data_IF_062345739885
#
_entry.id   IF_062345739885
#
_cell.length_a   1.000
_cell.length_b   1.000
_cell.length_c   1.000
_cell.angle_alpha   90.00
_cell.angle_beta   90.00
_cell.angle_gamma   90.00
#
_symmetry.space_group_name_H-M   'P 1'
#
loop_
_entity.id
_entity.type
_entity.pdbx_description
1 polymer ?
#
# COMPACT_ATOMS: atom_id res chain seq x y z
N UNK A 1 -9.86 42.38 43.59
CA UNK A 1 -11.58 42.44 43.91
C UNK A 1 -12.22 41.96 42.00
N UNK A 2 -13.05 41.12 42.54
CA UNK A 2 -13.99 40.53 43.00
C UNK A 2 -14.36 39.08 42.99
N UNK A 3 -15.01 39.05 44.37
CA UNK A 3 -15.24 37.46 44.29
C UNK A 3 -16.65 36.77 43.81
N UNK A 4 -16.54 35.36 43.70
CA UNK A 4 -17.75 34.41 43.78
C UNK A 4 -18.78 34.75 43.26
N UNK A 5 -19.72 33.65 42.20
CA UNK A 5 -21.02 33.03 43.37
C UNK A 5 -20.73 31.72 42.46
N UNK A 6 -20.94 30.66 43.79
CA UNK A 6 -21.07 29.22 43.58
C UNK A 6 -22.52 28.49 43.70
N UNK A 7 -22.41 27.55 43.09
CA UNK A 7 -23.71 26.44 43.48
C UNK A 7 -23.97 25.66 42.61
N UNK A 8 -24.45 24.17 42.35
CA UNK A 8 -24.30 23.42 43.25
C UNK A 8 -24.82 22.22 43.04
N UNK A 9 -24.70 20.52 43.25
CA UNK A 9 -25.44 19.52 42.95
C UNK A 9 -26.31 18.90 41.71
N UNK A 10 -26.40 17.72 41.78
CA UNK A 10 -26.42 16.57 42.44
C UNK A 10 -26.69 15.23 41.59
N UNK A 11 -26.07 14.09 42.65
CA UNK A 11 -25.60 12.74 42.61
C UNK A 11 -26.50 11.81 41.67
N UNK A 12 -25.85 11.06 41.58
CA UNK A 12 -26.62 9.00 41.26
C UNK A 12 -26.56 8.73 40.05
N UNK A 13 -25.88 7.59 39.49
CA UNK A 13 -25.52 6.06 40.25
C UNK A 13 -25.38 4.96 39.51
N UNK A 14 -24.10 4.42 39.65
CA UNK A 14 -24.37 2.88 39.88
C UNK A 14 -24.21 1.94 39.05
N UNK A 15 -23.78 1.17 37.98
CA UNK A 15 -23.40 -0.56 37.87
C UNK A 15 -23.79 -1.05 36.99
N UNK A 16 -22.96 -1.74 35.75
CA UNK A 16 -23.23 -3.28 35.65
C UNK A 16 -21.16 -3.87 35.37
N UNK A 17 -20.71 -4.32 36.08
CA UNK A 17 -20.28 -5.59 36.45
C UNK A 17 -20.01 -6.22 34.94
N UNK A 18 -18.57 -6.48 35.00
CA UNK A 18 -17.70 -7.62 34.35
C UNK A 18 -18.02 -8.76 33.87
N UNK A 19 -18.24 -9.33 32.67
CA UNK A 19 -17.76 -10.18 32.20
C UNK A 19 -16.59 -10.87 31.69
N UNK A 20 -15.39 -11.51 32.49
CA UNK A 20 -14.27 -12.16 32.09
C UNK A 20 -14.17 -13.06 31.12
N UNK A 21 -13.84 -13.28 30.23
CA UNK A 21 -13.34 -14.56 28.97
C UNK A 21 -12.05 -14.45 29.26
N UNK A 22 -12.22 -15.85 30.28
CA UNK A 22 -10.90 -16.10 30.23
C UNK A 22 -9.83 -16.64 28.75
N UNK A 23 -8.69 -16.34 28.69
CA UNK A 23 -8.07 -17.10 28.07
C UNK A 23 -7.82 -18.95 27.64
N UNK A 24 -8.17 -19.89 27.62
CA UNK A 24 -7.98 -21.17 27.62
C UNK A 24 -6.58 -21.05 27.24
N UNK A 25 -5.88 -21.20 28.35
CA UNK A 25 -4.20 -21.95 28.13
C UNK A 25 -3.92 -23.32 27.95
N UNK A 26 -3.76 -23.55 26.19
CA UNK A 26 -3.16 -24.26 25.60
C UNK A 26 -1.98 -25.22 26.02
N UNK A 27 -2.66 -26.10 27.49
CA UNK A 27 -1.66 -26.87 28.10
C UNK A 27 -0.51 -27.80 27.27
N UNK A 28 0.81 -27.09 27.06
CA UNK A 28 2.34 -27.81 26.31
C UNK A 28 2.28 -29.20 27.42
N UNK A 29 1.70 -30.10 26.88
CA UNK A 29 2.48 -31.59 27.23
C UNK A 29 3.75 -31.91 25.86
N UNK A 30 4.83 -31.84 26.69
CA UNK A 30 6.04 -32.39 26.36
C UNK A 30 5.71 -34.12 26.77
N UNK A 31 6.93 -34.34 26.01
CA UNK A 31 7.11 -35.75 25.97
C UNK A 31 6.45 -37.30 25.05
N UNK A 32 7.19 -37.49 24.04
CA UNK A 32 7.72 -38.94 24.36
C UNK A 32 6.79 -39.62 23.49
N UNK A 33 7.49 -39.48 22.10
CA UNK A 33 7.19 -41.08 20.99
C UNK A 33 8.09 -40.85 19.73
N UNK A 34 9.46 -41.13 19.98
CA UNK A 34 9.97 -41.12 18.25
C UNK A 34 10.09 -42.67 17.90
N UNK A 35 9.03 -42.76 16.89
CA UNK A 35 10.23 -43.66 15.77
C UNK A 35 9.26 -43.12 14.30
N UNK A 36 10.46 -42.86 13.48
CA UNK A 36 11.09 -43.75 12.54
C UNK A 36 9.83 -43.81 11.11
N UNK A 37 9.75 -42.50 10.27
CA UNK A 37 10.20 -43.46 8.47
C UNK A 37 10.70 -41.86 7.90
N UNK A 38 11.97 -42.51 7.68
CA UNK A 38 13.23 -42.13 6.13
C UNK A 38 12.79 -40.50 6.17
N UNK A 39 13.95 -39.59 7.06
CA UNK A 39 15.17 -39.52 5.88
C UNK A 39 15.05 -39.83 4.55
N UNK A 40 14.60 -38.91 3.78
CA UNK A 40 15.60 -38.10 2.07
C UNK A 40 15.01 -37.67 1.63
N UNK A 41 15.72 -36.17 1.87
CA UNK A 41 15.69 -34.67 1.14
C UNK A 41 16.30 -33.84 1.98
N UNK A 42 17.35 -33.55 2.10
CA UNK A 42 17.74 -32.96 2.00
C UNK A 42 17.97 -31.27 2.73
N UNK A 43 18.81 -30.89 3.69
CA UNK A 43 20.08 -30.64 3.91
C UNK A 43 19.89 -29.02 3.37
N UNK A 44 19.98 -28.46 5.04
CA UNK A 44 20.08 -26.84 5.33
C UNK A 44 20.95 -26.37 4.94
N UNK A 45 20.56 -26.09 3.61
CA UNK A 45 22.14 -24.57 3.17
C UNK A 45 21.30 -23.60 1.94
N UNK A 46 21.14 -22.49 2.86
CA UNK A 46 21.25 -21.42 1.39
C UNK A 46 20.01 -20.96 1.41
N UNK A 47 19.83 -19.19 1.13
CA UNK A 47 18.81 -18.64 0.32
C UNK A 47 16.86 -18.59 0.55
N UNK A 48 17.10 -17.65 1.71
CA UNK A 48 16.25 -16.31 0.94
C UNK A 48 16.02 -16.76 -0.79
N UNK A 49 15.28 -17.28 -1.30
CA UNK A 49 14.48 -17.18 -2.40
C UNK A 49 13.28 -17.31 -2.05
N UNK A 50 12.47 -16.35 -2.07
CA UNK A 50 11.13 -16.20 -1.85
C UNK A 50 10.79 -16.48 -3.46
N UNK A 51 10.29 -17.86 -3.52
CA UNK A 51 10.19 -18.44 -4.82
C UNK A 51 8.84 -17.64 -5.53
N UNK A 52 8.72 -16.82 -6.02
CA UNK A 52 7.89 -15.97 -6.71
C UNK A 52 6.73 -17.28 -7.84
N UNK A 53 5.75 -17.05 -6.90
CA UNK A 53 4.44 -17.58 -7.36
C UNK A 53 4.16 -16.59 -8.56
N UNK A 54 3.41 -16.61 -9.69
CA UNK A 54 3.15 -16.11 -10.78
C UNK A 54 1.68 -15.50 -9.95
N UNK A 55 1.86 -14.30 -10.17
CA UNK A 55 0.26 -13.45 -9.23
C UNK A 55 -0.60 -13.05 -10.48
N UNK A 56 -1.94 -13.74 -10.08
CA UNK A 56 -3.26 -13.55 -10.83
C UNK A 56 -3.58 -12.10 -10.20
N UNK A 57 -4.01 -11.64 -11.37
CA UNK A 57 -4.66 -10.32 -10.92
C UNK A 57 -5.55 -10.07 -10.07
N UNK A 58 -6.26 -11.07 -9.33
CA UNK A 58 -6.64 -11.24 -7.59
C UNK A 58 -5.40 -10.50 -6.47
N UNK A 59 -4.43 -10.14 -6.49
CA UNK A 59 -3.07 -10.43 -5.73
C UNK A 59 -2.87 -9.03 -5.59
N UNK A 60 -3.38 -7.93 -6.76
CA UNK A 60 -2.86 -6.59 -6.37
C UNK A 60 -4.02 -6.19 -5.72
N UNK A 61 -5.42 -6.23 -6.09
CA UNK A 61 -6.48 -6.22 -4.89
C UNK A 61 -6.53 -6.54 -3.51
N UNK A 62 -6.20 -7.73 -3.51
CA UNK A 62 -6.42 -8.93 -2.01
C UNK A 62 -5.34 -8.24 -1.07
N UNK A 63 -4.48 -7.28 -1.32
CA UNK A 63 -2.77 -6.88 -0.29
C UNK A 63 -3.19 -5.77 0.09
N UNK A 64 -4.29 -4.62 -0.30
CA UNK A 64 -4.73 -3.35 0.52
C UNK A 64 -5.44 -3.55 1.69
N UNK A 65 -4.70 -3.78 2.90
CA UNK A 65 -5.87 -3.35 4.19
C UNK A 65 -5.71 -4.97 5.05
N UNK A 66 -5.67 -4.54 6.32
CA UNK A 66 -4.95 -5.80 7.54
C UNK A 66 -5.29 -6.49 7.60
N UNK A 67 -4.99 -7.66 7.80
CA UNK A 67 -5.40 -9.15 9.01
C UNK A 67 -6.85 -9.48 8.47
N UNK A 68 -6.90 -10.50 7.29
CA UNK A 68 -7.89 -11.95 7.92
C UNK A 68 -6.99 -12.99 7.27
N UNK A 69 -7.73 -13.99 8.16
CA UNK A 69 -6.82 -15.58 8.29
C UNK A 69 -6.99 -16.13 6.71
N UNK A 70 -5.63 -16.58 6.42
CA UNK A 70 -5.53 -17.50 5.20
C UNK A 70 -6.45 -19.03 6.03
N UNK A 71 -7.28 -19.18 5.08
CA UNK A 71 -7.40 -20.68 4.69
C UNK A 71 -7.35 -20.45 2.74
N UNK A 72 -6.33 -21.32 2.96
CA UNK A 72 -5.62 -21.70 1.38
C UNK A 72 -6.18 -23.31 1.03
N UNK A 73 -7.23 -23.29 0.86
CA UNK A 73 -7.66 -24.94 0.22
C UNK A 73 -6.82 -25.14 -1.08
N UNK A 74 -6.44 -26.39 -0.95
CA UNK A 74 -5.09 -26.92 -1.46
C UNK A 74 -6.11 -27.42 -3.13
N UNK A 75 -4.74 -27.55 -4.18
CA UNK A 75 -4.99 -28.27 -5.35
C UNK A 75 -4.30 -27.88 -6.66
N UNK A 76 -3.24 -28.08 -7.28
CA UNK A 76 -2.70 -28.50 -8.47
C UNK A 76 -3.51 -27.49 -9.43
N UNK A 77 -3.24 -26.50 -9.61
CA UNK A 77 -3.75 -25.80 -10.54
C UNK A 77 -1.99 -24.77 -11.09
N UNK A 78 -0.98 -25.88 -11.11
CA UNK A 78 -1.83 -25.51 -13.19
C UNK A 78 -0.90 -24.95 -13.73
N UNK A 79 0.26 -24.71 -14.52
CA UNK A 79 0.92 -23.78 -14.69
C UNK A 79 0.37 -23.32 -16.34
N UNK A 80 -1.20 -22.97 -16.34
CA UNK A 80 -1.81 -22.90 -17.92
C UNK A 80 -2.94 -21.35 -17.32
N UNK A 81 -3.04 -21.23 -15.97
CA UNK A 81 -3.71 -19.68 -15.74
C UNK A 81 -2.89 -18.14 -16.70
N UNK A 82 -1.28 -18.29 -16.71
CA UNK A 82 -1.32 -17.19 -16.79
C UNK A 82 -0.75 -17.05 -18.42
N UNK A 83 -1.77 -17.95 -19.19
CA UNK A 83 -2.01 -17.79 -20.74
C UNK A 83 -2.99 -16.96 -21.24
N UNK A 84 -4.15 -17.80 -20.27
CA UNK A 84 -5.60 -16.80 -20.31
C UNK A 84 -5.76 -15.55 -19.73
N UNK A 85 -5.05 -15.14 -18.56
CA UNK A 85 -4.95 -13.66 -18.44
C UNK A 85 -4.12 -12.32 -19.50
N UNK A 86 -3.01 -13.16 -20.23
CA UNK A 86 -2.39 -12.31 -21.24
C UNK A 86 -3.00 -12.26 -22.42
N UNK A 87 -3.84 -13.01 -22.38
CA UNK A 87 -4.72 -12.99 -23.29
C UNK A 87 -6.06 -12.20 -23.28
N UNK A 88 -6.40 -12.17 -22.05
CA UNK A 88 -7.39 -11.13 -21.34
C UNK A 88 -7.12 -9.74 -21.22
N UNK A 89 -6.10 -9.56 -21.96
CA UNK A 89 -5.36 -8.09 -21.86
C UNK A 89 -4.53 -7.27 -20.77
N UNK A 90 -4.81 -8.30 -19.46
CA UNK A 90 -4.60 -7.86 -17.94
C UNK A 90 -2.66 -8.11 -17.68
N UNK A 91 -1.72 -7.63 -18.38
CA UNK A 91 -0.69 -7.81 -17.49
C UNK A 91 -0.58 -7.06 -16.18
N UNK A 92 -0.45 -8.24 -15.44
CA UNK A 92 0.05 -8.06 -14.00
C UNK A 92 2.00 -8.08 -13.67
N UNK A 93 2.20 -6.39 -13.46
CA UNK A 93 3.59 -6.40 -12.72
C UNK A 93 3.97 -6.58 -11.23
N UNK A 94 5.15 -6.56 -10.81
CA UNK A 94 5.58 -6.26 -9.98
C UNK A 94 6.10 -5.12 -9.41
N UNK A 95 5.34 -4.07 -8.38
CA UNK A 95 5.38 -2.98 -8.02
C UNK A 95 7.22 -3.11 -7.31
N UNK A 96 7.77 -2.01 -8.17
CA UNK A 96 9.50 -1.81 -7.79
C UNK A 96 9.45 -1.23 -6.16
N UNK A 97 10.01 -1.48 -5.42
CA UNK A 97 10.06 -1.35 -4.02
C UNK A 97 10.81 0.36 -4.34
N UNK A 98 11.44 1.01 -5.03
CA UNK A 98 12.07 1.86 -5.29
C UNK A 98 11.42 2.84 -5.74
N UNK A 99 10.19 2.32 -5.88
CA UNK A 99 9.05 3.61 -6.71
C UNK A 99 8.10 3.66 -5.33
N UNK A 100 8.08 2.59 -4.81
CA UNK A 100 6.62 2.62 -3.46
C UNK A 100 6.14 4.09 -3.00
N UNK A 101 7.15 4.89 -2.79
CA UNK A 101 7.03 5.80 -1.64
C UNK A 101 6.61 7.18 -3.10
N UNK A 102 6.42 6.77 -4.52
CA UNK A 102 5.81 7.57 -5.18
C UNK A 102 4.36 7.18 -6.18
N UNK A 103 4.52 6.11 -6.19
CA UNK A 103 3.33 4.94 -6.87
C UNK A 103 2.78 4.35 -6.02
N UNK A 104 1.35 4.18 -6.21
CA UNK A 104 0.77 3.50 -5.32
C UNK A 104 0.58 1.91 -5.99
N UNK A 105 0.30 1.17 -5.58
CA UNK A 105 0.66 -0.46 -6.00
C UNK A 105 -0.60 -0.62 -6.82
N UNK A 106 -1.85 0.01 -7.24
CA UNK A 106 -2.71 -0.23 -8.20
C UNK A 106 -2.44 0.20 -9.06
N UNK A 107 -1.48 1.08 -9.35
CA UNK A 107 -0.67 1.98 -10.83
C UNK A 107 0.35 0.64 -10.93
N UNK A 108 1.36 0.74 -9.98
CA UNK A 108 2.86 0.25 -10.32
C UNK A 108 2.47 -1.76 -11.11
N UNK A 109 1.39 -1.93 -10.28
CA UNK A 109 0.75 -3.75 -11.00
C UNK A 109 0.24 -3.49 -12.39
N UNK A 110 0.06 -2.13 -12.97
CA UNK A 110 -0.52 -2.68 -14.44
C UNK A 110 1.15 -2.12 -15.62
N UNK A 111 1.87 -1.06 -14.32
CA UNK A 111 3.31 -1.39 -15.70
C UNK A 111 4.71 -1.52 -15.47
N UNK A 112 5.02 -1.92 -16.55
CA UNK A 112 6.60 -2.61 -16.52
C UNK A 112 7.31 -1.55 -15.98
N UNK A 113 8.45 -2.06 -15.23
CA UNK A 113 9.36 -1.55 -14.56
C UNK A 113 9.71 -0.13 -14.75
N UNK A 114 10.17 -0.01 -16.53
CA UNK A 114 10.82 1.18 -16.87
C UNK A 114 9.09 2.22 -16.99
N UNK A 115 8.59 1.72 -17.35
CA UNK A 115 7.19 2.58 -16.89
C UNK A 115 6.78 3.37 -15.72
N UNK A 116 7.33 2.24 -14.43
CA UNK A 116 6.91 3.01 -12.93
C UNK A 116 8.09 3.61 -13.13
N UNK A 117 9.42 3.82 -13.62
CA UNK A 117 10.25 4.79 -13.33
C UNK A 117 9.29 6.59 -13.70
N UNK A 118 9.07 6.31 -15.17
CA UNK A 118 8.25 7.32 -15.57
C UNK A 118 7.30 7.66 -15.03
N UNK A 119 6.66 6.91 -14.66
CA UNK A 119 5.51 7.19 -13.93
C UNK A 119 5.87 7.99 -12.11
N UNK A 120 7.15 7.36 -11.82
CA UNK A 120 7.49 8.27 -10.55
C UNK A 120 8.21 9.31 -11.16
N UNK A 121 8.95 9.26 -11.53
CA UNK A 121 9.28 10.36 -12.24
C UNK A 121 8.15 11.98 -12.74
N UNK A 122 7.04 11.78 -13.34
CA UNK A 122 5.79 12.87 -13.27
C UNK A 122 5.53 12.65 -11.93
N UNK A 123 5.37 11.61 -11.51
CA UNK A 123 4.77 12.57 -9.97
C UNK A 123 5.91 13.53 -8.83
N UNK A 124 7.41 13.00 -9.18
CA UNK A 124 8.33 13.68 -8.24
C UNK A 124 8.09 15.09 -9.05
N UNK A 125 7.92 15.46 -10.42
CA UNK A 125 8.07 16.66 -11.21
C UNK A 125 6.60 17.26 -11.25
N UNK A 126 5.57 16.49 -10.81
CA UNK A 126 4.29 17.77 -10.72
C UNK A 126 4.52 18.10 -8.97
N UNK A 127 5.13 17.05 -8.41
CA UNK A 127 5.20 17.70 -6.90
C UNK A 127 6.18 18.26 -6.61
N UNK A 128 7.02 19.18 -7.03
CA UNK A 128 8.67 19.56 -7.09
C UNK A 128 8.29 20.82 -6.47
N UNK A 129 8.36 21.24 -5.28
CA UNK A 129 8.45 22.63 -4.88
C UNK A 129 8.48 24.07 -6.04
N UNK A 130 7.65 24.52 -5.87
CA UNK A 130 7.44 25.54 -6.76
C UNK A 130 6.64 27.16 -6.04
N UNK A 131 5.99 26.86 -4.68
CA UNK A 131 6.31 27.29 -4.01
C UNK A 131 6.87 28.57 -3.21
N UNK A 132 7.01 29.97 -2.85
CA UNK A 132 7.82 30.29 -2.35
C UNK A 132 9.00 29.42 -0.74
N UNK A 133 7.62 29.03 -0.04
CA UNK A 133 8.10 27.65 0.86
C UNK A 133 8.37 26.93 0.43
N UNK A 134 8.25 26.62 -0.53
CA UNK A 134 9.00 25.35 -1.60
C UNK A 134 8.46 24.07 -1.42
N UNK A 135 6.95 24.51 -1.59
CA UNK A 135 5.86 23.28 -1.69
C UNK A 135 5.07 23.10 -2.82
N UNK A 136 4.66 21.98 -3.18
CA UNK A 136 3.75 21.46 -4.72
C UNK A 136 3.07 22.32 -5.03
N UNK A 137 2.41 23.11 -5.94
CA UNK A 137 1.13 23.96 -6.44
C UNK A 137 -0.12 23.01 -6.44
N UNK A 138 -1.45 23.62 -6.37
CA UNK A 138 -2.22 22.80 -6.94
C UNK A 138 -2.75 23.06 -8.63
N UNK A 139 -3.20 22.11 -9.37
CA UNK A 139 -2.99 22.44 -10.34
C UNK A 139 -1.92 21.20 -11.09
N UNK A 140 -0.63 21.81 -10.62
CA UNK A 140 0.45 21.19 -11.46
C UNK A 140 0.11 19.83 -11.88
N UNK A 141 0.19 19.50 -12.85
CA UNK A 141 -0.13 17.90 -14.45
C UNK A 141 1.74 18.06 -14.28
N UNK A 142 2.09 16.56 -14.52
CA UNK A 142 3.19 16.08 -15.36
C UNK A 142 2.43 14.62 -16.26
N UNK A 143 2.72 15.32 -17.41
CA UNK A 143 2.40 13.63 -18.47
C UNK A 143 3.86 12.92 -19.04
N UNK A 144 3.29 11.91 -19.09
CA UNK A 144 4.64 10.76 -19.83
C UNK A 144 3.84 10.01 -20.49
N UNK A 145 4.91 9.09 -21.44
CA UNK A 145 4.11 7.95 -22.93
C UNK A 145 5.18 6.53 -22.22
N UNK A 146 4.89 5.75 -22.29
CA UNK A 146 5.64 4.92 -22.16
C UNK A 146 6.91 4.77 -23.35
N UNK A 147 8.35 4.85 -23.35
CA UNK A 147 9.17 3.68 -24.06
C UNK A 147 8.79 2.36 -24.52
N UNK A 148 8.43 1.63 -23.88
CA UNK A 148 8.47 0.53 -23.83
C UNK A 148 6.72 -0.08 -24.68
N UNK A 149 6.01 0.53 -24.67
CA UNK A 149 4.68 0.15 -25.42
C UNK A 149 4.41 0.96 -25.57
N UNK A 150 3.55 1.73 -26.92
CA UNK A 150 3.10 2.46 -27.66
C UNK A 150 1.47 2.67 -27.06
N UNK A 151 0.84 2.02 -26.73
CA UNK A 151 -0.59 2.35 -26.02
C UNK A 151 -0.85 2.50 -24.51
N UNK A 152 0.45 3.09 -23.93
CA UNK A 152 0.80 3.15 -22.56
C UNK A 152 1.23 4.67 -22.18
N UNK A 153 0.39 5.25 -21.83
CA UNK A 153 0.43 6.68 -20.96
C UNK A 153 -0.09 7.03 -19.60
N UNK A 154 0.18 8.05 -19.14
CA UNK A 154 -0.13 8.50 -17.76
C UNK A 154 0.17 9.97 -17.13
N UNK A 155 -0.20 10.36 -16.66
CA UNK A 155 -0.14 11.78 -15.66
C UNK A 155 -0.68 11.74 -14.01
N UNK A 156 0.24 12.56 -13.74
CA UNK A 156 0.10 12.90 -12.03
C UNK A 156 -0.30 14.60 -12.28
N UNK A 157 -1.16 14.58 -11.11
CA UNK A 157 -1.76 15.96 -10.88
C UNK A 157 -1.81 16.18 -9.58
N UNK A 158 -1.44 17.61 -8.96
CA UNK A 158 -1.75 18.02 -7.55
C UNK A 158 -2.89 18.34 -7.49
N UNK A 159 -3.82 17.70 -6.82
CA UNK A 159 -5.45 18.11 -6.94
C UNK A 159 -5.68 18.52 -5.55
N UNK A 160 -4.92 18.92 -4.71
CA UNK A 160 -5.32 19.99 -3.40
C UNK A 160 -4.35 19.83 -2.54
N UNK A 161 -3.76 20.58 -1.83
CA UNK A 161 -2.69 20.91 -0.49
C UNK A 161 -3.90 20.81 0.90
N UNK A 162 -3.64 19.90 1.92
CA UNK A 162 -4.03 20.11 3.20
C UNK A 162 -3.35 20.90 4.18
N UNK A 163 -4.31 21.34 5.11
CA UNK A 163 -3.76 22.68 5.74
C UNK A 163 -2.50 22.20 6.69
N UNK A 164 -2.03 23.28 7.07
CA UNK A 164 -0.60 23.10 7.64
C UNK A 164 -0.76 21.84 9.16
N UNK A 165 -0.52 20.92 9.21
CA UNK A 165 -0.74 19.80 10.31
C UNK A 165 0.05 20.14 11.76
N UNK A 166 -0.41 19.75 12.90
CA UNK A 166 0.27 19.78 14.32
C UNK A 166 1.16 19.31 14.27
N UNK A 167 1.70 18.44 13.67
CA UNK A 167 2.73 17.45 13.85
C UNK A 167 3.91 18.31 12.36
N UNK A 168 3.78 19.63 12.09
CA UNK A 168 4.35 19.87 10.97
C UNK A 168 4.65 19.54 9.91
N UNK A 169 3.86 18.58 9.25
CA UNK A 169 3.60 17.82 7.82
C UNK A 169 3.34 18.50 7.16
N UNK A 170 3.82 19.34 5.90
CA UNK A 170 3.09 19.48 4.69
C UNK A 170 2.51 18.57 4.14
N UNK A 171 1.18 18.49 3.49
CA UNK A 171 0.83 16.81 3.04
C UNK A 171 -0.69 17.82 1.25
N UNK A 172 -0.32 17.23 0.63
CA UNK A 172 -1.00 17.19 -0.57
C UNK A 172 -1.59 15.85 -0.93
N UNK A 173 -2.79 16.46 -2.33
CA UNK A 173 -3.46 15.37 -2.62
C UNK A 173 -2.54 15.07 -4.08
N UNK A 174 -3.01 13.83 -4.38
CA UNK A 174 -2.37 13.83 -5.48
C UNK A 174 -2.82 12.44 -6.24
N UNK A 175 -3.35 13.07 -7.64
CA UNK A 175 -3.82 12.24 -8.61
C UNK A 175 -3.22 11.58 -9.77
N UNK A 176 -2.84 10.31 -9.64
CA UNK A 176 -2.45 9.76 -10.81
C UNK A 176 -2.95 9.02 -11.57
N UNK A 177 -3.42 9.19 -12.94
CA UNK A 177 -3.96 8.50 -13.82
C UNK A 177 -3.02 8.04 -15.15
N UNK A 178 -3.47 6.63 -15.39
CA UNK A 178 -2.97 5.95 -16.21
C UNK A 178 -3.56 5.38 -17.39
N UNK A 179 -3.51 5.14 -18.57
CA UNK A 179 -3.87 4.68 -19.74
C UNK A 179 -3.35 3.16 -20.10
N UNK A 180 -3.75 2.37 -20.76
CA UNK A 180 -3.25 0.97 -20.92
C UNK A 180 -4.34 0.19 -21.75
N UNK A 181 -3.67 0.55 -23.24
CA UNK A 181 -4.76 -0.23 -23.51
C UNK A 181 -5.79 0.33 -24.01
N UNK A 182 -6.06 1.50 -24.09
CA UNK A 182 -7.20 2.69 -23.46
C UNK A 182 -7.97 2.49 -22.59
N UNK A 183 -7.87 1.82 -21.84
CA UNK A 183 -8.19 1.61 -20.25
C UNK A 183 -7.92 2.40 -19.30
N UNK A 184 -8.52 3.61 -18.58
CA UNK A 184 -8.16 4.45 -17.67
C UNK A 184 -8.11 3.72 -15.99
N UNK A 185 -6.93 3.85 -15.84
CA UNK A 185 -6.95 3.53 -14.26
C UNK A 185 -6.51 5.08 -13.37
N UNK A 186 -7.10 5.31 -12.49
CA UNK A 186 -6.81 6.35 -11.53
C UNK A 186 -6.53 5.73 -10.14
N UNK A 187 -5.56 6.42 -9.65
CA UNK A 187 -5.61 6.04 -8.32
C UNK A 187 -5.17 7.51 -7.26
N UNK A 188 -5.65 7.90 -6.49
CA UNK A 188 -5.60 9.41 -5.69
C UNK A 188 -4.58 8.79 -4.54
N UNK A 189 -3.39 9.99 -4.38
CA UNK A 189 -2.87 9.24 -3.36
C UNK A 189 -2.66 10.42 -2.29
N UNK A 190 -2.76 10.64 -0.67
CA UNK A 190 -1.74 11.74 -0.13
C UNK A 190 -0.26 11.62 0.25
N UNK A 191 0.32 12.79 -0.15
CA UNK A 191 1.31 12.60 0.04
C UNK A 191 1.95 13.82 0.92
N UNK A 192 3.10 13.65 2.02
CA UNK A 192 3.49 14.15 2.60
C UNK A 192 4.80 14.67 2.86
N UNK A 193 4.94 15.42 3.05
CA UNK A 193 6.86 15.68 3.46
C UNK A 193 6.98 16.83 4.70
N UNK A 194 8.20 16.57 5.07
CA UNK A 194 8.59 17.22 6.25
C UNK A 194 9.73 18.65 5.88
N UNK A 195 9.12 19.89 6.41
CA UNK A 195 9.83 21.30 6.11
C UNK A 195 11.24 20.68 6.77
N UNK A 196 12.32 21.55 6.41
CA UNK A 196 12.94 22.21 4.79
C UNK A 196 12.93 21.01 3.94
N UNK A 197 12.39 19.38 3.73
CA UNK A 197 12.49 18.53 2.66
C UNK A 197 11.99 18.72 1.69
N UNK A 198 12.76 18.49 0.54
CA UNK A 198 11.94 18.77 -0.41
C UNK A 198 11.56 17.76 -1.13
N UNK A 199 11.39 16.74 -0.57
CA UNK A 199 10.51 15.35 -1.52
C UNK A 199 8.81 14.94 -0.84
N UNK A 200 7.89 14.89 -1.58
CA UNK A 200 6.93 14.24 -0.76
C UNK A 200 7.28 12.46 -1.27
N UNK A 201 6.13 11.96 -0.02
CA UNK A 201 6.37 10.36 -0.14
C UNK A 201 4.28 10.18 0.58
N UNK A 202 4.07 9.00 -0.07
CA UNK A 202 3.15 8.57 0.19
C UNK A 202 2.60 8.34 1.27
N UNK A 203 2.37 8.70 2.32
CA UNK A 203 1.52 8.32 3.05
C UNK A 203 0.60 7.61 3.38
N UNK A 204 0.07 6.08 4.24
CA UNK A 204 -0.80 5.63 4.18
C UNK A 204 -1.86 6.24 5.58
#
# INVERSE_FOLDING_TARGET
MNRHYRKAGITATIVALAAMAAPLQAQFGSFGGIVNDARRASENNRQQQQQQTPQTQDECQANGSSNAGRQILGGILGRTANDAAYRAGISSYVPMSEFSDQLSTAIACRLDPQEQRQAAEATVTATRGTTEEGGANVGTTTTWVSETRPDVSGRSTVTGREPASADGMDCIMVSDVIIVSGEETRADKRMCRRPPSPRYSITA
#
